data_IF_866710911602
#
_entry.id   IF_866710911602
#
_cell.length_a   1.000
_cell.length_b   1.000
_cell.length_c   1.000
_cell.angle_alpha   90.00
_cell.angle_beta   90.00
_cell.angle_gamma   90.00
#
_symmetry.space_group_name_H-M   'P 1'
#
loop_
_entity.id
_entity.type
_entity.pdbx_description
1 polymer ?
#
# COMPACT_ATOMS: atom_id res chain seq x y z
N UNK A 1 -3.67 16.16 14.16
CA UNK A 1 -4.13 15.44 13.62
C UNK A 1 -4.83 14.48 14.73
N UNK A 2 -5.57 14.09 15.14
CA UNK A 2 -5.82 12.64 16.18
C UNK A 2 -5.63 11.76 14.81
N UNK A 3 -5.39 10.10 15.59
CA UNK A 3 -5.25 8.89 14.91
C UNK A 3 -6.32 8.60 14.10
N UNK A 4 -7.42 8.81 14.79
CA UNK A 4 -9.00 8.92 14.14
C UNK A 4 -8.63 9.66 12.70
N UNK A 5 -8.49 10.78 12.55
CA UNK A 5 -8.70 11.42 11.15
C UNK A 5 -7.29 10.77 10.58
N UNK A 6 -6.38 10.36 10.90
CA UNK A 6 -5.04 9.38 10.04
C UNK A 6 -5.53 8.78 9.48
N UNK A 7 -6.34 7.76 9.61
CA UNK A 7 -6.71 6.40 9.99
C UNK A 7 -8.32 6.85 8.66
N UNK A 8 -8.46 7.73 8.67
CA UNK A 8 -9.52 8.53 7.33
C UNK A 8 -8.77 8.73 6.33
N UNK A 9 -7.89 9.59 6.41
CA UNK A 9 -7.35 9.65 5.44
C UNK A 9 -6.56 8.79 4.73
N UNK A 10 -5.94 7.68 5.33
CA UNK A 10 -5.49 6.58 4.98
C UNK A 10 -6.18 5.67 4.00
N UNK A 11 -7.13 5.91 4.66
CA UNK A 11 -8.70 5.15 3.94
C UNK A 11 -9.02 5.77 2.37
N UNK A 12 -8.85 6.79 2.48
CA UNK A 12 -9.32 7.69 1.45
C UNK A 12 -8.12 7.34 0.41
N UNK A 13 -6.80 7.79 0.69
CA UNK A 13 -5.71 7.53 -0.10
C UNK A 13 -5.80 5.70 -0.54
N UNK A 14 -6.16 4.89 0.10
CA UNK A 14 -6.08 3.85 0.12
C UNK A 14 -6.75 3.51 -1.55
N UNK A 15 -8.49 4.00 -1.10
CA UNK A 15 -9.11 3.48 -2.44
C UNK A 15 -8.99 4.64 -2.96
N UNK A 16 -8.43 5.40 -3.05
CA UNK A 16 -7.89 6.13 -4.58
C UNK A 16 -6.66 5.15 -5.39
N UNK A 17 -5.85 5.06 -4.23
CA UNK A 17 -5.02 3.68 -4.95
C UNK A 17 -5.69 2.42 -5.74
N UNK A 18 -6.42 2.03 -4.79
CA UNK A 18 -7.28 0.82 -5.29
C UNK A 18 -7.94 0.98 -6.57
N UNK A 19 -8.54 2.59 -6.78
CA UNK A 19 -8.82 2.46 -8.58
C UNK A 19 -8.04 2.36 -9.11
N UNK A 20 -6.73 3.15 -9.12
CA UNK A 20 -6.03 2.82 -10.27
C UNK A 20 -5.58 1.95 -10.16
N UNK A 21 -5.00 1.17 -9.07
CA UNK A 21 -4.52 -0.83 -9.49
C UNK A 21 -5.62 -1.51 -9.97
N UNK A 22 -6.75 -1.08 -9.94
CA UNK A 22 -7.89 -1.76 -10.38
C UNK A 22 -8.19 -1.48 -12.28
N UNK A 23 -8.18 -0.11 -12.10
CA UNK A 23 -7.90 0.56 -13.49
C UNK A 23 -6.41 -0.59 -14.18
N UNK A 24 -4.95 -0.37 -14.30
CA UNK A 24 -4.06 -0.72 -14.38
C UNK A 24 -4.24 -2.74 -14.55
N UNK A 25 -4.89 -2.74 -14.00
CA UNK A 25 -4.54 -4.37 -13.83
C UNK A 25 -5.65 -4.68 -15.42
N UNK A 26 -6.87 -3.80 -15.36
CA UNK A 26 -7.88 -4.06 -16.67
C UNK A 26 -7.30 -3.51 -18.37
N UNK A 27 -6.50 -2.30 -18.14
CA UNK A 27 -5.97 -1.70 -19.08
C UNK A 27 -4.53 -1.71 -19.69
N UNK A 28 -3.77 -2.46 -18.67
CA UNK A 28 -3.02 -2.76 -18.80
C UNK A 28 -3.08 -4.52 -18.81
N UNK A 29 -2.80 -4.80 -20.19
CA UNK A 29 -2.08 -6.17 -20.73
C UNK A 29 -0.78 -5.39 -20.26
N UNK A 30 0.26 -6.62 -19.77
CA UNK A 30 1.44 -6.08 -19.70
C UNK A 30 2.94 -7.34 -19.50
N UNK A 31 3.14 -7.00 -20.34
CA UNK A 31 4.34 -8.18 -21.21
C UNK A 31 5.79 -8.57 -20.81
N UNK A 32 6.02 -7.48 -20.02
CA UNK A 32 7.53 -7.58 -19.46
C UNK A 32 7.24 -7.70 -17.45
N UNK A 33 8.13 -8.51 -16.85
CA UNK A 33 7.69 -9.50 -15.33
C UNK A 33 8.22 -8.31 -14.71
N UNK A 34 8.71 -6.82 -14.89
CA UNK A 34 8.99 -6.68 -13.58
C UNK A 34 8.04 -5.27 -13.51
N UNK A 35 7.03 -4.82 -14.75
CA UNK A 35 5.94 -4.58 -14.67
C UNK A 35 4.29 -5.20 -14.21
N UNK A 36 4.44 -6.31 -14.54
CA UNK A 36 3.67 -7.16 -13.97
C UNK A 36 4.19 -7.28 -12.37
N UNK A 37 5.24 -7.98 -12.17
CA UNK A 37 5.53 -7.49 -10.11
C UNK A 37 5.16 -6.26 -9.63
N UNK A 38 5.62 -5.17 -10.06
CA UNK A 38 5.11 -3.91 -9.69
C UNK A 38 3.62 -3.81 -9.32
N UNK A 39 2.67 -4.28 -10.47
CA UNK A 39 1.37 -4.16 -10.16
C UNK A 39 0.50 -5.53 -9.26
N UNK A 40 1.21 -6.15 -9.12
CA UNK A 40 1.27 -7.11 -7.80
C UNK A 40 1.53 -6.60 -6.54
N UNK A 41 2.87 -6.36 -6.21
CA UNK A 41 3.19 -5.59 -5.44
C UNK A 41 2.58 -4.59 -5.15
N UNK A 42 1.64 -3.59 -5.86
CA UNK A 42 1.12 -2.30 -5.58
C UNK A 42 -0.16 -3.11 -4.67
N UNK A 43 -0.60 -4.24 -5.68
CA UNK A 43 -1.94 -4.75 -4.89
C UNK A 43 -2.09 -5.56 -3.35
N UNK A 44 -0.71 -5.87 -3.13
CA UNK A 44 -0.56 -6.31 -1.95
C UNK A 44 -0.05 -5.62 -1.01
N UNK A 45 0.52 -4.52 -1.60
CA UNK A 45 0.82 -2.80 -0.46
C UNK A 45 -0.61 -2.01 -0.26
N UNK A 46 -1.77 -2.43 -1.44
CA UNK A 46 -3.26 -1.39 -1.37
C UNK A 46 -4.08 -2.38 0.13
N UNK A 47 -3.71 -3.60 -0.45
CA UNK A 47 -4.85 -4.72 0.29
C UNK A 47 -3.98 -4.44 1.74
N UNK A 48 -2.65 -4.42 1.89
CA UNK A 48 -2.26 -4.56 3.75
C UNK A 48 -2.43 -3.14 3.80
N UNK A 49 -2.76 -2.20 3.88
CA UNK A 49 -3.65 -0.95 4.02
C UNK A 49 -4.51 -1.28 5.06
N UNK A 50 -5.21 -2.00 5.15
CA UNK A 50 -6.26 -2.63 5.34
C UNK A 50 -6.36 -2.63 6.70
N UNK A 51 -5.01 -2.97 7.33
CA UNK A 51 -4.51 -3.42 8.56
C UNK A 51 -5.12 -2.19 9.72
N UNK A 52 -5.06 -1.42 9.44
CA UNK A 52 -5.81 -0.10 10.15
C UNK A 52 -7.72 -0.16 9.19
N UNK A 53 -7.12 0.94 8.04
CA UNK A 53 -8.14 1.23 7.32
C UNK A 53 -9.55 0.69 7.57
N UNK A 54 -9.75 -0.74 8.25
CA UNK A 54 -10.63 -1.64 8.60
C UNK A 54 -11.83 -1.08 9.47
N UNK A 55 -11.44 -0.44 10.40
CA UNK A 55 -11.99 0.25 11.28
C UNK A 55 -12.94 1.57 11.18
N UNK A 56 -12.76 2.01 9.84
CA UNK A 56 -13.61 2.97 9.71
C UNK A 56 -14.53 3.01 8.26
N UNK A 57 -15.53 3.95 8.01
CA UNK A 57 -16.28 3.58 6.88
C UNK A 57 -15.57 4.29 5.58
N UNK A 58 -15.78 3.38 4.38
CA UNK A 58 -15.17 3.82 3.13
C UNK A 58 -15.93 5.46 2.62
N UNK A 59 -15.64 6.21 2.88
CA UNK A 59 -15.64 7.37 2.20
C UNK A 59 -15.94 7.30 0.99
N UNK A 60 -16.89 8.48 -0.15
CA UNK A 60 -17.14 8.38 -1.57
C UNK A 60 -15.48 9.58 -1.70
N UNK A 61 -14.71 8.96 -2.77
CA UNK A 61 -13.81 9.47 -3.03
C UNK A 61 -13.42 10.03 -4.27
N UNK A 62 -12.82 11.12 -5.24
CA UNK A 62 -12.78 11.25 -6.26
C UNK A 62 -11.51 10.14 -6.87
N UNK A 63 -11.64 9.17 -8.28
CA UNK A 63 -10.92 8.98 -8.96
C UNK A 63 -9.46 9.99 -9.54
N UNK A 64 -8.59 9.19 -9.36
CA UNK A 64 -7.07 10.09 -10.11
C UNK A 64 -6.63 9.35 -10.80
N UNK A 65 -5.74 10.13 -11.41
CA UNK A 65 -4.74 9.50 -12.95
C UNK A 65 -3.80 8.88 -12.74
N UNK A 66 -3.18 7.95 -13.21
CA UNK A 66 -2.08 7.34 -13.20
C UNK A 66 -0.72 7.91 -12.91
N UNK A 67 -0.88 9.31 -13.75
CA UNK A 67 0.42 10.13 -13.07
C UNK A 67 0.26 10.79 -11.43
N UNK A 68 -0.76 11.07 -11.17
CA UNK A 68 -0.99 11.21 -9.67
C UNK A 68 -0.33 9.99 -8.65
N UNK A 69 -0.06 8.66 -8.87
CA UNK A 69 0.26 7.51 -8.15
C UNK A 69 1.38 8.05 -7.27
N UNK A 70 2.14 8.78 -7.74
CA UNK A 70 3.47 9.62 -7.09
C UNK A 70 3.54 9.87 -5.86
N UNK A 71 2.66 11.16 -5.94
CA UNK A 71 1.43 11.51 -5.44
C UNK A 71 1.06 11.24 -4.22
N UNK A 72 0.09 10.42 -4.51
CA UNK A 72 -0.57 9.10 -3.39
C UNK A 72 -0.26 8.48 -2.73
N UNK A 73 1.52 7.72 -3.18
CA UNK A 73 2.13 6.38 -2.35
C UNK A 73 3.26 7.62 -1.84
N UNK A 74 3.58 9.27 -2.12
CA UNK A 74 4.05 10.30 -1.01
C UNK A 74 3.26 10.79 0.58
N UNK A 75 2.00 11.01 -0.29
CA UNK A 75 0.51 11.29 0.99
C UNK A 75 1.06 10.01 1.90
N UNK A 76 0.63 8.39 1.42
CA UNK A 76 0.65 7.86 2.08
C UNK A 76 1.84 7.52 2.66
N UNK A 77 2.92 7.57 2.16
CA UNK A 77 4.16 7.39 3.11
C UNK A 77 4.25 8.52 4.77
N UNK A 78 3.08 9.94 3.73
CA UNK A 78 3.73 10.96 4.95
C UNK A 78 2.80 10.66 5.88
N UNK A 79 1.33 10.07 5.62
CA UNK A 79 0.23 9.47 6.51
C UNK A 79 0.76 8.10 7.72
N UNK A 80 1.18 7.22 7.09
CA UNK A 80 1.94 6.30 7.81
C UNK A 80 2.81 6.49 8.74
N UNK A 81 3.60 7.23 8.50
CA UNK A 81 4.86 7.71 9.31
C UNK A 81 4.23 9.01 10.33
N UNK A 82 3.32 9.48 10.35
CA UNK A 82 2.63 10.33 11.31
C UNK A 82 1.87 9.28 12.21
N UNK A 83 0.95 8.35 11.88
CA UNK A 83 0.36 7.22 12.40
C UNK A 83 1.04 6.63 12.91
N UNK A 84 2.35 5.89 12.74
CA UNK A 84 3.56 5.32 13.16
C UNK A 84 3.78 6.05 14.58
N UNK A 85 4.04 7.27 14.62
CA UNK A 85 4.51 8.07 15.38
C UNK A 85 3.53 7.95 16.30
N UNK A 86 1.98 8.33 16.22
CA UNK A 86 1.15 8.63 17.66
C UNK A 86 1.21 7.31 17.92
N UNK A 87 1.02 6.35 17.12
CA UNK A 87 0.92 5.04 18.04
C UNK A 87 1.58 4.47 18.65
N UNK A 88 3.22 4.96 18.43
CA UNK A 88 4.55 4.47 19.61
C UNK A 88 4.29 5.64 20.89
N UNK A 89 4.18 6.91 20.83
CA UNK A 89 3.66 7.47 21.62
C UNK A 89 2.41 7.29 22.54
N UNK A 90 1.21 6.70 22.34
CA UNK A 90 -0.12 6.26 22.44
C UNK A 90 1.16 4.07 23.64
N UNK A 91 1.90 3.35 23.33
CA UNK A 91 2.48 2.73 23.63
C UNK A 91 3.37 2.81 24.60
N UNK A 92 3.98 3.29 24.17
CA UNK A 92 5.15 4.71 25.61
C UNK A 92 3.88 4.71 26.58
N UNK A 93 3.24 5.59 26.21
CA UNK A 93 2.07 5.83 27.70
C UNK A 93 1.28 5.26 28.31
N UNK A 94 1.44 3.94 27.57
CA UNK A 94 0.96 2.87 28.51
C UNK A 94 -0.32 2.92 27.89
N UNK A 95 -1.06 3.69 27.03
CA UNK A 95 -2.49 3.99 26.50
C UNK A 95 -2.72 2.39 25.48
N UNK A 96 -4.09 2.37 25.15
CA UNK A 96 -4.82 1.14 24.77
C UNK A 96 -5.76 1.42 23.67
N UNK A 97 -6.13 2.70 23.82
CA UNK A 97 -7.41 3.68 22.76
C UNK A 97 -7.38 3.52 21.49
N UNK A 98 -6.40 2.62 20.85
CA UNK A 98 -6.03 2.58 19.19
C UNK A 98 -7.08 1.34 18.91
N UNK A 99 -8.76 1.53 18.63
CA UNK A 99 -9.77 0.45 18.56
C UNK A 99 -10.00 -0.61 19.69
N UNK A 100 -9.90 0.00 20.57
CA UNK A 100 -10.00 -1.41 21.62
C UNK A 100 -8.62 -2.42 21.77
N UNK A 101 -7.68 -2.26 20.92
CA UNK A 101 -6.47 -3.30 21.06
C UNK A 101 -5.82 -4.03 22.13
N UNK A 102 -5.88 -4.82 22.47
CA UNK A 102 -5.46 -5.40 23.51
C UNK A 102 -3.12 -5.50 23.96
N UNK A 103 -3.02 -5.70 24.92
CA UNK A 103 -1.50 -6.08 24.86
C UNK A 103 -0.88 -6.55 24.05
N UNK A 104 0.09 -6.07 23.32
CA UNK A 104 0.49 -6.43 22.22
C UNK A 104 0.03 -6.15 21.11
N UNK A 105 -1.00 -6.13 20.79
CA UNK A 105 -1.82 -6.13 19.43
C UNK A 105 -1.52 -4.70 18.54
N UNK A 106 -1.31 -4.05 18.94
CA UNK A 106 -0.63 -2.06 19.19
C UNK A 106 0.53 -2.40 18.65
N UNK A 107 1.89 -2.89 19.85
CA UNK A 107 2.92 -3.51 19.50
C UNK A 107 3.28 -4.50 17.50
N UNK A 108 2.05 -5.06 17.15
CA UNK A 108 1.96 -5.62 16.29
C UNK A 108 1.57 -4.89 14.85
N UNK A 109 0.22 -3.69 15.20
CA UNK A 109 0.20 -2.96 14.44
C UNK A 109 1.01 -2.19 13.49
N UNK A 110 2.22 -1.38 14.97
CA UNK A 110 2.87 -0.85 14.72
C UNK A 110 4.12 -1.35 13.71
N UNK A 111 4.09 -2.35 14.02
CA UNK A 111 5.21 -3.76 13.11
C UNK A 111 4.67 -3.66 12.14
N UNK A 112 3.24 -3.81 11.78
CA UNK A 112 3.06 -4.00 10.45
C UNK A 112 2.62 -3.14 9.78
N UNK A 113 2.30 -1.61 10.25
CA UNK A 113 3.02 -0.29 9.72
C UNK A 113 3.76 0.21 9.48
N UNK A 114 5.04 -0.50 10.11
CA UNK A 114 6.74 -0.31 9.45
C UNK A 114 7.05 -0.92 8.63
N UNK A 115 6.68 -2.10 8.39
CA UNK A 115 6.96 -3.36 7.22
C UNK A 115 5.91 -2.47 6.03
N UNK A 116 4.92 -2.03 5.99
CA UNK A 116 3.49 -1.37 4.94
C UNK A 116 4.71 0.03 4.30
N UNK A 117 5.48 0.95 5.32
CA UNK A 117 6.02 2.05 5.04
C UNK A 117 7.20 1.79 4.44
N UNK A 118 7.99 0.46 4.57
CA UNK A 118 8.69 0.07 3.90
C UNK A 118 8.12 -0.34 2.28
N UNK A 119 7.36 -1.21 2.10
CA UNK A 119 6.78 -1.53 0.93
C UNK A 119 6.36 -0.10 -0.08
N UNK A 120 5.77 0.79 0.68
CA UNK A 120 5.34 2.44 -0.10
C UNK A 120 6.94 2.56 -0.50
N UNK A 121 7.94 2.69 0.02
CA UNK A 121 8.81 3.12 -0.03
C UNK A 121 9.59 2.31 -1.50
N UNK A 122 9.53 1.10 -1.54
CA UNK A 122 9.69 0.14 -2.93
C UNK A 122 9.01 1.13 -3.56
N UNK A 123 7.62 0.46 -3.57
CA UNK A 123 6.85 1.14 -4.75
C UNK A 123 6.44 2.51 -5.19
N UNK A 124 7.79 3.27 -4.64
CA UNK A 124 7.87 5.08 -4.66
C UNK A 124 8.93 4.68 -5.70
N UNK A 125 10.16 3.85 -5.46
CA UNK A 125 11.39 3.79 -6.50
C UNK A 125 10.70 3.01 -7.93
N UNK A 126 9.91 2.12 -7.86
CA UNK A 126 9.79 1.37 -9.25
C UNK A 126 8.68 2.31 -10.32
N UNK A 127 7.71 2.72 -9.04
CA UNK A 127 6.43 3.58 -9.94
C UNK A 127 7.38 4.15 -11.57
N UNK A 128 8.85 5.65 -10.98
CA UNK A 128 8.83 6.27 -11.66
C UNK A 128 9.42 5.46 -13.17
N UNK A 129 9.94 4.17 -13.10
CA UNK A 129 10.19 3.18 -13.97
C UNK A 129 8.88 2.30 -14.76
N UNK A 130 8.14 2.14 -13.89
CA UNK A 130 6.53 2.15 -14.32
C UNK A 130 6.17 3.00 -15.26
N UNK A 131 5.95 4.24 -14.82
CA UNK A 131 5.10 5.24 -15.53
C UNK A 131 5.76 5.73 -17.08
N UNK A 132 7.10 5.56 -16.64
CA UNK A 132 8.12 6.12 -18.26
C UNK A 132 7.46 4.80 -19.37
N UNK A 133 7.71 3.37 -18.87
CA UNK A 133 7.35 2.83 -19.86
C UNK A 133 5.61 2.41 -20.03
N UNK A 134 4.81 2.78 -18.94
CA UNK A 134 3.47 3.46 -19.37
C UNK A 134 2.96 4.25 -20.03
N UNK A 135 4.02 5.70 -20.51
CA UNK A 135 4.10 6.36 -20.98
C UNK A 135 4.17 6.59 -22.58
N UNK A 136 5.47 5.57 -22.90
CA UNK A 136 6.32 5.14 -24.31
C UNK A 136 5.17 4.06 -24.61
N UNK A 137 4.72 3.43 -24.13
CA UNK A 137 3.45 3.03 -24.83
C UNK A 137 2.01 3.29 -24.79
N UNK A 138 1.55 4.62 -24.48
CA UNK A 138 -0.04 5.11 -24.59
C UNK A 138 -0.69 4.33 -24.02
N UNK A 139 -0.33 4.09 -22.67
CA UNK A 139 -1.35 3.59 -22.19
C UNK A 139 -0.99 1.73 -22.26
N UNK A 140 -1.06 1.11 -22.74
CA UNK A 140 -1.22 -0.28 -23.29
C UNK A 140 0.26 -1.25 -23.14
N UNK A 141 0.14 -2.13 -23.00
CA UNK A 141 0.82 -3.41 -23.29
C UNK A 141 0.65 -4.83 -23.69
N UNK A 142 0.93 -5.76 -23.02
CA UNK A 142 0.66 -7.19 -23.67
C UNK A 142 0.28 -8.48 -22.10
N UNK A 143 -0.73 -8.40 -21.07
CA UNK A 143 0.08 -9.64 -20.05
C UNK A 143 -0.43 -10.73 -20.68
N UNK A 144 0.73 -11.70 -20.21
CA UNK A 144 0.79 -13.35 -19.84
C UNK A 144 0.36 -14.23 -18.99
N UNK A 145 -0.44 -14.68 -18.47
CA UNK A 145 -0.73 -15.89 -17.28
C UNK A 145 0.35 -17.05 -17.81
N UNK A 146 1.75 -16.47 -17.42
CA UNK A 146 2.95 -17.60 -17.12
C UNK A 146 2.48 -18.33 -15.69
N UNK A 147 1.98 -19.65 -15.32
CA UNK A 147 1.85 -20.08 -14.40
C UNK A 147 3.31 -20.71 -14.08
N UNK A 148 4.22 -19.94 -13.18
CA UNK A 148 5.14 -20.30 -12.36
C UNK A 148 5.00 -19.95 -10.99
N UNK A 149 5.65 -20.90 -10.13
CA UNK A 149 5.65 -21.50 -8.57
C UNK A 149 6.78 -20.31 -8.30
N UNK A 150 6.68 -19.39 -7.89
CA UNK A 150 7.15 -18.41 -7.41
C UNK A 150 7.03 -17.71 -5.83
N UNK A 151 8.47 -17.45 -5.49
CA UNK A 151 7.66 -17.20 -3.90
C UNK A 151 7.17 -16.00 -3.63
N UNK A 152 6.18 -16.38 -3.07
CA UNK A 152 5.34 -14.73 -2.66
C UNK A 152 6.06 -13.70 -1.70
N UNK A 153 5.53 -12.88 -2.25
CA UNK A 153 6.21 -11.21 -1.58
C UNK A 153 6.27 -11.40 0.12
N UNK A 154 5.39 -11.92 0.78
CA UNK A 154 5.94 -13.07 2.19
C UNK A 154 6.80 -13.85 2.63
N UNK A 155 7.13 -13.98 1.17
CA UNK A 155 8.25 -15.42 1.89
C UNK A 155 9.71 -14.36 1.80
N UNK A 156 9.55 -14.02 1.04
CA UNK A 156 11.04 -12.61 0.76
C UNK A 156 11.07 -11.94 2.26
N UNK A 157 9.93 -11.15 2.64
CA UNK A 157 10.06 -10.30 3.96
C UNK A 157 10.31 -11.05 5.16
N UNK A 158 9.74 -12.50 4.94
CA UNK A 158 9.49 -13.50 6.34
C UNK A 158 10.58 -14.19 6.42
N UNK A 159 11.05 -15.13 5.58
CA UNK A 159 12.47 -15.44 5.17
C UNK A 159 12.30 -16.98 5.97
N UNK A 160 11.36 -16.80 6.32
CA UNK A 160 11.24 -18.76 6.74
C UNK A 160 10.90 -19.97 6.02
N UNK A 161 12.19 -20.34 5.33
CA UNK A 161 12.27 -21.69 4.78
C UNK A 161 12.43 -22.53 5.86
N UNK A 162 11.70 -23.65 6.15
CA UNK A 162 12.06 -24.79 7.28
C UNK A 162 12.83 -25.64 5.90
#
# INVERSE_FOLDING_TARGET
MDTEALVLDLLVQQKQMEALQNYLMKTSMVEDEASQTFLFDLKDYVDSLSLVTIYETAPTIEERQVEEMSAILGDQAQTLRELIRQLEELEDAGKKDFYGQQDGELRRTIAGLKGILELNGLLLQDNLTFQRKWKDTDGTVVVKETASEKNGFFQRLFGKNK
#
